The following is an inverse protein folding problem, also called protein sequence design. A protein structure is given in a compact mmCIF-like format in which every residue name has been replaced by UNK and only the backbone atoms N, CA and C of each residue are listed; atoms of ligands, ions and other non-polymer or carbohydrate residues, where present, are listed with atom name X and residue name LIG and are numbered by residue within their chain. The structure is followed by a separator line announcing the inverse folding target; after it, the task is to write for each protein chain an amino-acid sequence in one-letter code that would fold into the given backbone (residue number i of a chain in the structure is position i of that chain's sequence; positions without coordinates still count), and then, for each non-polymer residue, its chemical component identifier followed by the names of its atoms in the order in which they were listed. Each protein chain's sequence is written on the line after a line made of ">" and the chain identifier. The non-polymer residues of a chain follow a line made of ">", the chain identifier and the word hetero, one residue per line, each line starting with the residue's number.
data_IF_207119148795
#
_entry.id   IF_207119148795
#
_cell.length_a   1.000
_cell.length_b   1.000
_cell.length_c   1.000
_cell.angle_alpha   90.00
_cell.angle_beta   90.00
_cell.angle_gamma   90.00
#
_symmetry.space_group_name_H-M   'P 1'
#
loop_
_entity.id
_entity.type
_entity.pdbx_description
1 polymer ?
#
# COMPACT_ATOMS: atom_id res chain seq x y z
N UNK A 1 -11.03 14.59 -12.23
CA UNK A 1 -10.78 12.80 -12.37
C UNK A 1 -9.87 12.09 -11.95
N UNK A 2 -8.37 12.88 -12.68
CA UNK A 2 -7.12 12.28 -12.17
C UNK A 2 -6.94 12.62 -11.01
N UNK A 3 -7.38 13.90 -9.94
CA UNK A 3 -7.22 14.66 -8.82
C UNK A 3 -7.62 13.67 -8.16
N UNK A 4 -8.76 12.40 -8.03
CA UNK A 4 -9.94 11.94 -7.23
C UNK A 4 -8.66 10.58 -6.80
N UNK A 5 -8.07 10.10 -8.10
CA UNK A 5 -7.52 8.81 -8.37
C UNK A 5 -5.94 9.07 -7.42
N UNK A 6 -5.32 10.07 -7.23
CA UNK A 6 -4.24 10.07 -7.08
C UNK A 6 -4.37 10.55 -5.15
N UNK A 7 -5.25 10.95 -4.86
CA UNK A 7 -5.99 11.21 -3.20
C UNK A 7 -6.32 9.50 -3.33
N UNK A 8 -6.89 8.87 -3.38
CA UNK A 8 -7.43 7.70 -3.42
C UNK A 8 -6.55 6.63 -3.01
N UNK A 9 -5.48 6.76 -4.10
CA UNK A 9 -4.17 5.80 -4.24
C UNK A 9 -3.49 6.10 -3.01
N UNK A 10 -3.12 7.79 -2.48
CA UNK A 10 -2.63 7.93 -1.55
C UNK A 10 -3.09 7.33 -0.08
N UNK A 11 -4.50 7.54 -0.33
CA UNK A 11 -4.86 7.08 1.19
C UNK A 11 -4.75 5.34 1.40
N UNK A 12 -4.65 4.67 -0.08
CA UNK A 12 -4.61 3.18 0.02
C UNK A 12 -3.26 2.96 0.46
N UNK A 13 -2.30 3.76 -0.08
CA UNK A 13 -0.83 3.56 0.60
C UNK A 13 -0.56 3.65 2.26
N UNK A 14 -1.04 4.78 2.36
CA UNK A 14 -1.24 5.19 3.87
C UNK A 14 -1.69 3.96 4.88
N UNK A 15 -2.88 3.66 4.44
CA UNK A 15 -3.74 2.27 4.91
C UNK A 15 -3.10 0.99 5.31
N UNK A 16 -2.40 0.81 3.91
CA UNK A 16 -1.43 -0.32 3.71
C UNK A 16 -0.16 -0.45 4.12
N UNK A 17 0.71 0.82 4.54
CA UNK A 17 1.51 0.82 5.00
C UNK A 17 1.70 0.21 6.65
N UNK A 18 0.23 1.48 7.22
CA UNK A 18 -0.40 0.98 8.61
C UNK A 18 -0.73 -0.60 8.92
N UNK A 19 -1.85 -0.93 7.83
CA UNK A 19 -2.08 -2.17 8.41
C UNK A 19 -0.65 -3.57 8.20
N UNK A 20 0.63 -3.21 7.37
CA UNK A 20 1.42 -3.85 7.53
C UNK A 20 2.13 -3.52 8.73
N UNK A 21 2.23 -2.35 9.57
CA UNK A 21 2.67 -1.99 10.73
C UNK A 21 2.27 -2.89 11.50
N UNK A 22 0.69 -3.05 11.87
CA UNK A 22 -0.21 -3.27 12.74
C UNK A 22 -0.21 -4.76 12.69
N UNK A 23 0.44 -5.45 11.56
CA UNK A 23 0.89 -7.28 11.15
C UNK A 23 1.71 -7.58 11.62
N UNK A 24 3.03 -6.39 11.80
CA UNK A 24 4.44 -7.31 12.72
C UNK A 24 4.47 -6.65 13.86
N UNK A 25 3.08 -5.97 14.66
CA UNK A 25 3.02 -5.94 15.84
C UNK A 25 2.05 -7.18 16.44
N UNK A 26 1.66 -7.93 15.50
CA UNK A 26 0.01 -8.71 15.80
C UNK A 26 1.43 -10.22 15.90
N UNK A 27 2.74 -10.28 15.58
CA UNK A 27 3.44 -11.30 15.55
C UNK A 27 3.35 -11.90 13.95
N UNK A 28 2.29 -11.42 12.91
CA UNK A 28 2.10 -11.80 11.71
C UNK A 28 2.68 -11.88 10.71
N UNK A 29 4.50 -12.31 11.10
CA UNK A 29 5.46 -11.68 9.96
C UNK A 29 5.50 -12.21 8.64
N UNK A 30 4.72 -13.62 8.49
CA UNK A 30 4.24 -13.90 6.71
C UNK A 30 3.44 -12.77 6.18
N UNK A 31 2.09 -12.25 6.92
CA UNK A 31 1.32 -11.53 6.64
C UNK A 31 1.93 -9.88 6.30
N UNK A 32 2.71 -9.65 7.46
CA UNK A 32 3.13 -8.63 7.35
C UNK A 32 4.22 -8.19 6.06
N UNK A 33 5.10 -9.23 6.17
CA UNK A 33 5.76 -9.07 4.90
C UNK A 33 5.06 -8.82 3.26
N UNK A 34 4.21 -9.95 2.69
CA UNK A 34 3.10 -9.99 2.04
C UNK A 34 2.51 -8.59 1.94
N UNK A 35 2.17 -7.98 2.93
CA UNK A 35 1.27 -6.54 2.87
C UNK A 35 2.80 -5.67 2.63
N UNK A 36 3.80 -5.67 3.36
CA UNK A 36 5.19 -4.49 2.79
C UNK A 36 5.48 -4.73 1.27
N UNK A 37 5.34 -6.10 1.08
CA UNK A 37 5.48 -6.34 -0.49
C UNK A 37 4.50 -5.50 -1.20
N UNK A 38 3.22 -5.75 -0.83
CA UNK A 38 2.20 -4.91 -1.70
C UNK A 38 1.72 -3.72 -2.10
N UNK A 39 2.92 -3.08 -0.55
CA UNK A 39 2.71 -1.90 -0.24
C UNK A 39 3.32 -1.07 -1.32
N UNK A 40 4.56 -1.85 -1.57
CA UNK A 40 5.90 -1.39 -3.17
C UNK A 40 4.97 -1.75 -4.32
N UNK A 41 4.11 -2.39 -4.36
CA UNK A 41 3.85 -2.44 -5.42
C UNK A 41 2.51 -1.56 -5.93
N UNK A 42 1.94 -1.15 -4.86
CA UNK A 42 0.78 -0.26 -4.73
C UNK A 42 1.66 1.42 -5.49
N UNK A 43 2.74 1.24 -4.84
CA UNK A 43 3.54 2.73 -4.97
C UNK A 43 3.99 2.69 -6.70
N UNK A 44 4.14 2.27 -7.36
CA UNK A 44 4.96 1.32 -8.34
C UNK A 44 4.03 1.10 -9.44
N UNK A 45 3.23 0.72 -9.79
CA UNK A 45 2.15 -0.03 -10.60
C UNK A 45 1.63 1.55 -10.92
N UNK A 46 1.12 2.37 -10.03
CA UNK A 46 0.02 3.76 -10.79
C UNK A 46 1.30 4.39 -11.41
N UNK A 47 2.53 4.21 -11.80
CA UNK A 47 3.40 5.14 -12.84
C UNK A 47 3.47 4.86 -14.10
N UNK A 48 2.91 2.96 -13.89
CA UNK A 48 2.67 1.92 -15.42
C UNK A 48 1.85 1.93 -15.83
N UNK A 49 0.78 2.89 -14.93
CA UNK A 49 -0.75 2.58 -15.55
C UNK A 49 -1.90 3.57 -15.77
N UNK A 50 -1.22 4.38 -15.04
CA UNK A 50 -2.09 6.33 -15.05
C UNK A 50 -1.42 7.05 -15.47
N UNK A 51 0.55 7.18 -15.62
CA UNK A 51 1.12 8.21 -16.47
C UNK A 51 0.71 7.82 -17.90
#
# INVERSE_FOLDING_TARGET
>A
MKIFIYVSLFLIIVYTMGFGVSMWKEKQKMGALAIFFLSLCLIILPFFSIL
#
